data_IF_552235316596
#
_entry.id   IF_552235316596
#
_cell.length_a   1.000
_cell.length_b   1.000
_cell.length_c   1.000
_cell.angle_alpha   90.00
_cell.angle_beta   90.00
_cell.angle_gamma   90.00
#
_symmetry.space_group_name_H-M   'P 1'
#
loop_
_entity.id
_entity.type
_entity.pdbx_description
1 polymer ?
#
# COMPACT_ATOMS: atom_id res chain seq x y z
N UNK A 1 6.06 63.68 -60.44
CA UNK A 1 7.10 63.62 -59.74
C UNK A 1 6.91 63.30 -58.36
N UNK A 2 6.59 62.19 -57.69
CA UNK A 2 7.66 61.40 -56.76
C UNK A 2 7.18 59.68 -56.95
N UNK A 3 8.40 59.32 -56.29
CA UNK A 3 8.55 57.84 -56.13
C UNK A 3 9.43 57.94 -54.86
N UNK A 4 9.00 57.49 -53.69
CA UNK A 4 9.67 56.70 -52.59
C UNK A 4 9.07 56.83 -51.36
N UNK A 5 8.69 55.90 -50.91
CA UNK A 5 8.75 55.27 -49.38
C UNK A 5 9.56 53.74 -49.22
N UNK A 6 10.42 53.79 -49.33
CA UNK A 6 10.55 52.09 -48.63
C UNK A 6 10.78 51.86 -46.95
N UNK A 7 10.98 51.03 -46.39
CA UNK A 7 11.36 49.92 -45.44
C UNK A 7 10.75 50.25 -44.13
N UNK A 8 10.68 48.98 -43.29
CA UNK A 8 11.16 47.93 -42.83
C UNK A 8 10.25 47.10 -41.61
N UNK A 9 10.03 46.01 -42.01
CA UNK A 9 9.51 45.29 -40.86
C UNK A 9 10.38 44.36 -40.49
N UNK A 10 11.34 44.42 -39.15
CA UNK A 10 12.27 43.25 -38.89
C UNK A 10 12.62 43.31 -37.53
N UNK A 11 11.64 43.37 -36.35
CA UNK A 11 12.74 43.47 -35.17
C UNK A 11 11.75 43.22 -34.17
N UNK A 12 11.37 41.82 -33.81
CA UNK A 12 11.30 40.86 -32.85
C UNK A 12 11.29 39.56 -32.97
N UNK A 13 12.60 39.13 -32.76
CA UNK A 13 13.01 37.48 -32.63
C UNK A 13 14.33 37.74 -31.78
N UNK A 14 14.46 38.09 -30.43
CA UNK A 14 15.81 38.51 -29.34
C UNK A 14 15.09 38.33 -28.28
N UNK A 15 13.89 38.08 -27.53
CA UNK A 15 13.78 38.22 -26.52
C UNK A 15 13.28 37.46 -26.06
N UNK A 16 13.36 36.17 -26.26
CA UNK A 16 13.06 34.79 -25.50
C UNK A 16 14.15 33.77 -25.01
N UNK A 17 15.16 33.62 -25.12
CA UNK A 17 16.68 33.21 -24.81
C UNK A 17 17.01 33.52 -23.53
N UNK A 18 16.63 34.45 -23.13
CA UNK A 18 17.34 34.86 -21.44
C UNK A 18 16.79 34.55 -19.76
N UNK A 19 15.31 33.66 -20.48
CA UNK A 19 14.60 33.53 -19.36
C UNK A 19 14.63 31.66 -18.79
N UNK A 20 15.35 31.10 -19.47
CA UNK A 20 15.68 29.70 -19.48
C UNK A 20 16.72 29.32 -18.69
N UNK A 21 17.89 30.20 -18.35
CA UNK A 21 18.75 29.93 -17.41
C UNK A 21 18.88 30.45 -15.92
N UNK A 22 17.94 31.07 -15.56
CA UNK A 22 17.80 31.35 -13.75
C UNK A 22 16.85 30.10 -13.41
N UNK A 23 16.48 29.54 -13.70
CA UNK A 23 15.76 28.02 -12.85
C UNK A 23 16.41 27.03 -12.57
N UNK A 24 18.06 26.56 -12.80
CA UNK A 24 18.76 25.43 -12.24
C UNK A 24 19.33 25.92 -11.26
N UNK A 25 19.68 26.90 -9.91
CA UNK A 25 20.42 26.68 -8.84
C UNK A 25 20.38 27.07 -7.50
N UNK A 26 18.74 26.32 -7.32
CA UNK A 26 18.42 26.86 -5.95
C UNK A 26 17.15 25.66 -5.39
N UNK A 27 17.73 24.92 -5.09
CA UNK A 27 17.06 23.77 -4.34
C UNK A 27 18.00 22.54 -4.30
N UNK A 28 19.50 22.92 -3.36
CA UNK A 28 20.66 21.09 -3.04
C UNK A 28 20.92 21.90 -1.79
N UNK A 29 20.32 21.95 -0.22
CA UNK A 29 20.74 21.68 0.97
C UNK A 29 19.36 21.65 1.65
N UNK A 30 19.86 20.84 2.51
CA UNK A 30 18.76 20.32 4.09
C UNK A 30 18.22 19.38 3.70
N UNK A 31 19.09 17.99 3.78
CA UNK A 31 18.57 16.83 4.13
C UNK A 31 19.09 17.02 5.69
N UNK A 32 18.45 16.82 6.52
CA UNK A 32 19.13 17.00 8.02
C UNK A 32 17.68 16.08 8.70
N UNK A 33 18.03 14.70 9.34
CA UNK A 33 17.12 14.41 10.47
C UNK A 33 16.18 14.28 10.86
N UNK A 34 15.65 12.79 10.47
CA UNK A 34 14.59 12.45 10.86
C UNK A 34 14.90 11.30 11.57
N UNK A 35 15.14 10.72 13.24
CA UNK A 35 14.58 10.19 13.84
C UNK A 35 13.37 9.63 13.73
N UNK A 36 13.11 8.55 12.74
CA UNK A 36 11.94 7.84 12.79
C UNK A 36 12.00 6.78 13.51
N UNK A 37 11.92 7.12 14.95
CA UNK A 37 11.84 6.24 16.34
C UNK A 37 9.94 5.81 16.45
N UNK A 38 9.09 5.31 15.33
CA UNK A 38 7.78 5.25 15.24
C UNK A 38 7.60 3.81 15.51
N UNK A 39 8.01 3.36 16.75
CA UNK A 39 7.22 2.72 17.51
C UNK A 39 5.61 3.40 17.64
N UNK A 40 4.97 3.59 16.96
CA UNK A 40 3.74 4.07 17.19
C UNK A 40 2.59 2.51 16.74
N UNK A 41 2.67 1.95 17.93
CA UNK A 41 1.49 1.17 18.07
C UNK A 41 0.19 1.38 17.55
N UNK A 42 -0.42 0.97 16.24
CA UNK A 42 -1.50 1.93 16.33
C UNK A 42 -2.38 1.38 17.36
N UNK A 43 -2.59 2.04 18.03
CA UNK A 43 -3.19 2.34 19.63
C UNK A 43 -4.72 3.15 18.96
N UNK A 44 -5.50 2.92 18.13
CA UNK A 44 -6.67 3.47 17.77
C UNK A 44 -7.34 4.14 18.78
N UNK A 45 -7.69 5.58 18.44
CA UNK A 45 -8.44 6.38 19.69
C UNK A 45 -9.66 5.36 19.76
N UNK A 46 -9.92 5.11 21.03
CA UNK A 46 -10.71 3.83 22.07
C UNK A 46 -11.97 4.56 21.47
N UNK A 47 -12.32 5.87 21.19
CA UNK A 47 -13.67 6.54 20.61
C UNK A 47 -14.31 5.31 19.15
N UNK A 48 -13.05 4.89 18.52
CA UNK A 48 -13.12 4.32 17.14
C UNK A 48 -13.93 2.79 17.34
N UNK A 49 -13.01 2.33 18.47
CA UNK A 49 -13.51 1.03 18.75
C UNK A 49 -15.18 1.01 19.58
N UNK A 50 -15.30 1.91 20.24
CA UNK A 50 -16.66 1.82 20.84
C UNK A 50 -17.54 2.01 19.59
N UNK A 51 -17.47 2.94 18.68
CA UNK A 51 -18.08 3.11 17.50
C UNK A 51 -18.47 1.93 17.14
N UNK A 52 -17.70 1.23 16.45
CA UNK A 52 -17.84 0.01 15.78
C UNK A 52 -18.95 -1.36 16.65
N UNK A 53 -18.11 -1.00 18.28
CA UNK A 53 -19.47 -2.03 19.16
C UNK A 53 -20.39 -1.37 18.68
N UNK A 54 -20.96 -0.16 18.90
CA UNK A 54 -22.36 0.16 18.91
C UNK A 54 -22.67 -0.05 17.50
N UNK A 55 -22.31 0.18 16.49
CA UNK A 55 -22.53 -0.42 15.23
C UNK A 55 -22.97 -1.91 15.15
N UNK A 56 -22.15 -3.07 15.92
CA UNK A 56 -22.12 -4.07 15.89
C UNK A 56 -23.77 -4.80 16.31
N UNK A 57 -23.56 -3.84 17.48
CA UNK A 57 -24.85 -3.89 18.91
C UNK A 57 -26.53 -4.16 18.15
N UNK A 58 -25.86 -2.70 17.37
CA UNK A 58 -27.23 -2.30 16.08
C UNK A 58 -27.81 -3.00 14.98
N UNK A 59 -26.95 -3.60 14.89
CA UNK A 59 -26.66 -4.38 13.27
C UNK A 59 -26.71 -6.18 13.75
N UNK A 60 -26.87 -6.28 14.57
CA UNK A 60 -26.73 -7.67 14.76
C UNK A 60 -28.55 -8.69 14.87
N UNK A 61 -28.10 -9.31 13.75
CA UNK A 61 -29.58 -10.20 14.00
C UNK A 61 -30.67 -9.48 12.25
N UNK A 62 -30.43 -8.69 11.97
CA UNK A 62 -30.88 -7.73 10.92
C UNK A 62 -30.78 -8.46 9.11
N UNK A 63 -31.86 -8.37 8.67
CA UNK A 63 -31.13 -9.10 7.64
C UNK A 63 -30.79 -8.16 6.60
N UNK A 64 -30.86 -8.53 4.85
CA UNK A 64 -29.48 -7.53 4.27
C UNK A 64 -29.88 -6.07 4.03
N UNK A 65 -31.18 -5.98 3.86
CA UNK A 65 -31.89 -4.71 3.30
C UNK A 65 -31.88 -3.78 4.47
N UNK A 66 -32.48 -4.82 5.80
CA UNK A 66 -32.39 -3.43 6.88
C UNK A 66 -31.11 -3.32 7.59
N UNK A 67 -30.14 -3.90 7.30
CA UNK A 67 -28.89 -4.21 7.84
C UNK A 67 -28.07 -3.09 7.12
N UNK A 68 -27.96 -3.05 5.76
CA UNK A 68 -28.06 -2.01 4.61
C UNK A 68 -28.39 -0.47 5.01
N UNK A 69 -29.78 -0.41 5.03
CA UNK A 69 -30.69 0.67 5.12
C UNK A 69 -30.34 1.51 6.62
N UNK A 70 -30.04 0.53 7.32
CA UNK A 70 -29.94 1.56 8.91
C UNK A 70 -28.27 1.52 9.34
N UNK A 71 -27.38 0.74 8.74
CA UNK A 71 -26.03 0.89 8.65
C UNK A 71 -25.65 2.52 8.13
N UNK A 72 -26.25 2.82 6.89
CA UNK A 72 -25.86 3.88 5.79
C UNK A 72 -26.50 4.78 6.90
N UNK A 73 -27.76 5.04 7.58
CA UNK A 73 -28.33 5.95 8.64
C UNK A 73 -27.41 6.27 9.51
N UNK A 74 -26.78 5.24 10.28
CA UNK A 74 -25.80 5.33 11.45
C UNK A 74 -24.77 5.81 11.28
N UNK A 75 -23.96 5.67 10.04
CA UNK A 75 -23.34 6.32 9.43
C UNK A 75 -23.26 8.05 8.49
N UNK A 76 -24.59 8.32 8.69
CA UNK A 76 -25.43 10.05 7.97
C UNK A 76 -24.79 9.50 6.41
N UNK A 77 -24.78 8.62 5.94
CA UNK A 77 -24.20 8.53 4.53
C UNK A 77 -23.12 9.32 4.36
N UNK A 78 -21.83 8.73 5.38
CA UNK A 78 -20.50 9.28 5.63
C UNK A 78 -19.49 7.96 4.89
N UNK A 79 -19.03 7.94 3.87
CA UNK A 79 -18.41 6.99 3.27
C UNK A 79 -17.39 6.34 4.25
N UNK A 80 -16.40 7.30 4.69
CA UNK A 80 -15.23 6.92 5.74
C UNK A 80 -15.59 6.38 6.44
N UNK A 81 -16.19 6.71 7.64
CA UNK A 81 -17.24 5.79 8.43
C UNK A 81 -17.75 4.69 8.38
N UNK A 82 -17.95 4.42 7.05
CA UNK A 82 -18.74 3.30 6.36
C UNK A 82 -17.41 2.39 6.24
N UNK A 83 -16.34 2.76 5.35
CA UNK A 83 -14.90 2.55 5.10
C UNK A 83 -14.10 1.62 6.17
N UNK A 84 -14.29 2.82 7.20
CA UNK A 84 -13.33 2.40 8.86
C UNK A 84 -13.96 0.79 9.09
N UNK A 85 -15.46 1.10 9.17
CA UNK A 85 -15.82 -0.26 9.77
C UNK A 85 -15.77 -1.18 8.94
N UNK A 86 -15.66 -1.08 7.80
CA UNK A 86 -15.80 -2.11 6.87
C UNK A 86 -14.60 -3.13 6.79
N UNK A 87 -13.02 -1.98 7.23
CA UNK A 87 -12.11 -2.64 7.13
C UNK A 87 -12.15 -2.85 8.66
N UNK A 88 -12.83 -2.83 9.81
CA UNK A 88 -12.29 -3.73 11.19
C UNK A 88 -13.36 -4.95 10.96
N UNK A 89 -14.43 -4.70 9.91
CA UNK A 89 -14.95 -6.84 9.52
C UNK A 89 -13.91 -6.82 8.67
N UNK A 90 -13.62 -6.85 8.04
CA UNK A 90 -12.26 -7.78 7.07
C UNK A 90 -10.76 -7.71 7.68
N UNK A 91 -10.62 -7.13 8.97
CA UNK A 91 -9.74 -7.32 9.78
C UNK A 91 -9.88 -8.69 10.98
N UNK A 92 -11.20 -8.60 11.49
CA UNK A 92 -12.40 -9.57 11.74
C UNK A 92 -12.21 -10.90 11.39
N UNK A 93 -12.63 -10.59 9.86
CA UNK A 93 -12.93 -11.89 9.10
C UNK A 93 -11.92 -12.45 8.80
N UNK A 94 -10.58 -11.87 8.31
CA UNK A 94 -9.29 -12.36 8.37
C UNK A 94 -8.57 -13.92 8.82
N UNK A 95 -9.13 -13.38 10.20
CA UNK A 95 -9.19 -14.18 11.66
C UNK A 95 -9.50 -15.75 11.57
N UNK A 96 -10.44 -15.70 10.87
CA UNK A 96 -11.40 -16.42 10.46
C UNK A 96 -10.96 -17.97 9.72
N UNK A 97 -11.25 -19.36 9.90
CA UNK A 97 -11.04 -20.20 8.73
C UNK A 97 -11.40 -19.75 7.88
N UNK A 98 -11.18 -20.20 6.16
CA UNK A 98 -11.57 -20.25 5.41
C UNK A 98 -11.79 -19.03 4.41
N UNK A 99 -11.21 -17.86 5.39
CA UNK A 99 -11.03 -16.29 4.83
C UNK A 99 -10.43 -16.29 3.80
N UNK A 100 -11.26 -15.72 2.33
CA UNK A 100 -10.43 -15.67 1.14
C UNK A 100 -8.77 -14.61 1.42
N UNK A 101 -7.77 -15.19 0.84
CA UNK A 101 -6.73 -14.61 1.19
C UNK A 101 -6.71 -13.29 0.29
N UNK A 102 -5.73 -12.71 0.53
CA UNK A 102 -5.98 -11.58 -0.27
C UNK A 102 -6.22 -10.10 0.13
N UNK A 103 -6.48 -9.06 -0.41
CA UNK A 103 -6.46 -7.67 0.07
C UNK A 103 -8.15 -7.22 0.00
N UNK A 104 -8.48 -6.49 0.86
CA UNK A 104 -10.21 -5.97 0.47
C UNK A 104 -9.86 -5.12 -0.29
N UNK A 105 -11.03 -5.42 -1.56
CA UNK A 105 -10.96 -4.11 -2.91
C UNK A 105 -12.25 -3.75 -2.61
N UNK A 106 -11.88 -2.77 -3.37
CA UNK A 106 -13.18 -1.28 -3.45
C UNK A 106 -13.16 -1.82 -5.39
N UNK A 107 -14.77 -2.82 -5.09
CA UNK A 107 -15.73 -3.35 -6.01
C UNK A 107 -15.87 -1.70 -7.23
N UNK A 108 -15.38 -2.09 -8.38
CA UNK A 108 -15.32 -0.95 -9.69
C UNK A 108 -16.47 -0.68 -9.81
N UNK A 109 -16.96 0.75 -9.96
CA UNK A 109 -18.65 1.57 -10.16
C UNK A 109 -19.16 0.39 -11.42
N UNK A 110 -20.01 -0.79 -11.02
CA UNK A 110 -20.77 -0.97 -11.30
C UNK A 110 -21.58 0.23 -11.54
N UNK A 111 -22.30 0.20 -12.85
CA UNK A 111 -23.05 1.45 -12.81
C UNK A 111 -24.81 1.62 -12.11
N UNK A 112 -24.57 0.95 -11.14
CA UNK A 112 -25.82 0.33 -10.12
C UNK A 112 -25.39 0.66 -8.50
N UNK A 113 -25.92 2.02 -8.08
CA UNK A 113 -25.66 1.91 -6.86
C UNK A 113 -24.61 3.24 -6.44
N UNK A 114 -24.86 4.16 -5.16
CA UNK A 114 -24.10 4.76 -4.91
C UNK A 114 -22.41 4.37 -3.87
N UNK A 115 -21.66 4.57 -3.67
CA UNK A 115 -20.58 4.33 -3.26
C UNK A 115 -20.22 4.08 -1.66
N UNK A 116 -21.66 4.66 -0.89
CA UNK A 116 -21.69 4.13 0.37
C UNK A 116 -22.71 3.03 0.34
N UNK A 117 -23.42 2.46 -0.68
CA UNK A 117 -24.43 1.79 -0.52
C UNK A 117 -23.73 0.21 -0.93
N UNK A 118 -22.47 0.41 -1.84
CA UNK A 118 -21.54 -0.59 -1.88
C UNK A 118 -20.55 -1.41 -0.86
N UNK A 119 -20.40 -0.19 -0.03
CA UNK A 119 -19.81 -0.54 1.22
C UNK A 119 -20.43 -1.36 2.67
N UNK A 120 -22.12 -0.19 2.26
CA UNK A 120 -23.03 -0.82 3.51
C UNK A 120 -22.94 -2.32 2.61
N UNK A 121 -23.15 -2.87 1.63
CA UNK A 121 -23.41 -4.45 0.53
C UNK A 121 -22.13 -5.21 1.34
N UNK A 122 -20.60 -4.55 1.21
CA UNK A 122 -19.77 -5.38 1.40
C UNK A 122 -19.37 -5.32 3.09
N UNK A 123 -20.03 -4.44 4.18
CA UNK A 123 -19.88 -4.35 5.84
C UNK A 123 -20.97 -5.95 5.84
N UNK A 124 -21.84 -5.78 5.18
CA UNK A 124 -23.17 -7.14 5.69
C UNK A 124 -22.74 -8.43 5.19
N UNK A 125 -21.59 -8.52 3.98
CA UNK A 125 -21.17 -9.72 3.55
C UNK A 125 -20.12 -10.06 4.42
N UNK A 126 -19.03 -9.19 4.99
CA UNK A 126 -18.48 -9.61 5.99
C UNK A 126 -18.82 -10.35 7.53
N UNK A 127 -19.76 -9.21 8.02
CA UNK A 127 -20.61 -9.59 8.99
C UNK A 127 -21.16 -11.26 9.16
N UNK A 128 -22.20 -11.36 7.96
CA UNK A 128 -22.72 -12.59 7.33
C UNK A 128 -21.39 -13.65 7.69
N UNK A 129 -20.35 -13.49 6.74
CA UNK A 129 -19.09 -14.38 7.03
C UNK A 129 -18.92 -14.60 8.60
N UNK A 130 -18.50 -13.61 9.44
CA UNK A 130 -18.17 -13.83 10.50
C UNK A 130 -19.23 -14.43 11.64
N UNK A 131 -20.27 -14.21 11.39
CA UNK A 131 -21.35 -15.08 12.02
C UNK A 131 -21.61 -16.70 11.55
N UNK A 132 -21.02 -17.11 10.61
CA UNK A 132 -20.28 -18.59 10.05
C UNK A 132 -21.57 -18.47 8.82
N UNK A 133 -22.86 -17.62 8.17
CA UNK A 133 -22.92 -17.72 7.21
C UNK A 133 -22.22 -18.43 5.71
N UNK A 134 -22.55 -19.13 4.99
CA UNK A 134 -21.50 -19.50 3.78
C UNK A 134 -22.09 -18.37 2.62
N UNK A 135 -21.30 -17.70 2.39
CA UNK A 135 -21.85 -16.25 1.26
C UNK A 135 -20.33 -16.81 0.77
N UNK A 136 -20.67 -16.64 -0.35
CA UNK A 136 -19.89 -17.17 -1.66
C UNK A 136 -19.27 -15.66 -1.87
N UNK A 137 -19.98 -14.63 -2.42
CA UNK A 137 -19.86 -13.14 -2.42
C UNK A 137 -18.27 -12.87 -1.67
N UNK A 138 -18.18 -13.09 -0.38
CA UNK A 138 -16.62 -13.29 0.25
C UNK A 138 -15.53 -13.00 -0.66
N UNK A 139 -15.85 -14.02 -1.52
CA UNK A 139 -14.84 -14.05 -2.67
C UNK A 139 -14.48 -12.84 -3.27
N UNK A 140 -15.54 -12.07 -4.12
CA UNK A 140 -15.67 -11.46 -4.25
C UNK A 140 -15.40 -9.73 -3.61
N UNK A 141 -14.97 -10.02 -2.51
CA UNK A 141 -15.03 -8.44 -2.03
C UNK A 141 -13.07 -9.03 -1.57
N UNK A 142 -12.66 -9.43 -1.57
CA UNK A 142 -11.23 -9.57 -1.60
C UNK A 142 -10.19 -10.11 -3.08
N UNK A 143 -9.66 -9.44 -3.40
CA UNK A 143 -8.74 -9.83 -4.70
C UNK A 143 -8.15 -11.04 -4.68
N UNK A 144 -8.44 -11.86 -5.14
CA UNK A 144 -7.48 -13.15 -5.19
C UNK A 144 -6.37 -12.80 -5.87
N UNK A 145 -5.33 -12.47 -4.39
CA UNK A 145 -3.74 -12.74 -5.39
C UNK A 145 -3.70 -13.90 -6.47
N UNK A 146 -3.64 -13.43 -7.72
CA UNK A 146 -2.98 -14.81 -8.48
C UNK A 146 -1.78 -14.56 -8.47
N UNK A 147 -1.15 -15.01 -7.21
CA UNK A 147 0.22 -15.75 -7.09
C UNK A 147 0.34 -16.68 -8.44
N UNK A 148 0.36 -16.38 -9.66
CA UNK A 148 1.40 -16.59 -10.63
C UNK A 148 2.90 -16.58 -10.04
N UNK A 149 3.33 -17.59 -9.33
CA UNK A 149 5.00 -17.80 -9.44
C UNK A 149 4.95 -17.67 -10.79
N UNK A 150 5.53 -16.77 -11.37
CA UNK A 150 6.42 -16.84 -12.43
C UNK A 150 7.50 -16.78 -12.27
N UNK A 151 7.74 -17.82 -12.21
CA UNK A 151 9.05 -18.30 -12.34
C UNK A 151 9.56 -17.60 -13.90
N UNK A 152 9.94 -16.53 -13.80
CA UNK A 152 10.72 -16.08 -15.54
C UNK A 152 12.48 -16.20 -15.31
N UNK A 153 12.18 -17.54 -16.01
CA UNK A 153 13.71 -17.88 -16.76
C UNK A 153 13.91 -16.34 -17.74
N UNK A 154 15.08 -15.84 -16.94
CA UNK A 154 15.45 -14.72 -18.39
C UNK A 154 14.89 -13.52 -19.40
N UNK A 155 15.12 -12.57 -19.32
CA UNK A 155 15.23 -11.26 -19.97
C UNK A 155 13.54 -11.23 -21.06
N UNK A 156 12.82 -9.88 -20.18
CA UNK A 156 12.25 -9.67 -20.68
C UNK A 156 11.32 -8.23 -19.66
N UNK A 157 11.95 -7.84 -19.22
CA UNK A 157 11.36 -6.28 -18.17
C UNK A 157 9.18 -6.24 -18.55
N UNK A 158 8.80 -6.37 -17.02
CA UNK A 158 7.32 -6.26 -17.11
C UNK A 158 7.44 -6.15 -15.39
N UNK A 159 7.77 -4.39 -14.76
CA UNK A 159 7.85 -4.17 -13.78
C UNK A 159 6.20 -3.91 -13.67
N UNK A 160 5.52 -4.90 -12.44
CA UNK A 160 4.01 -4.19 -12.06
C UNK A 160 4.14 -4.16 -10.52
N UNK A 161 4.22 -2.33 -10.35
CA UNK A 161 4.41 -1.93 -8.74
C UNK A 161 2.82 -1.87 -8.17
N UNK A 162 2.70 -2.95 -7.02
CA UNK A 162 2.16 -2.73 -6.13
C UNK A 162 2.01 -3.68 -4.88
N UNK A 163 3.12 -3.80 -4.22
CA UNK A 163 3.72 -4.18 -2.83
C UNK A 163 4.96 -3.95 -2.71
N UNK A 164 5.00 -2.46 -2.56
CA UNK A 164 6.45 -1.95 -2.62
C UNK A 164 6.91 -2.04 -0.84
N UNK A 165 6.32 -2.68 0.03
CA UNK A 165 7.08 -2.70 1.72
C UNK A 165 7.67 -3.79 1.82
N UNK A 166 7.15 -4.75 1.64
CA UNK A 166 7.79 -6.18 1.30
C UNK A 166 8.55 -6.84 0.52
N UNK A 167 7.92 -6.24 -1.17
CA UNK A 167 9.09 -6.05 -2.31
C UNK A 167 10.43 -5.76 -1.81
N UNK A 168 10.55 -4.77 -0.93
CA UNK A 168 12.20 -3.66 -0.94
C UNK A 168 12.43 -4.27 0.45
N UNK A 169 12.31 -4.96 1.19
CA UNK A 169 12.64 -5.56 2.01
C UNK A 169 13.51 -6.98 1.37
N UNK A 170 12.68 -7.85 0.85
CA UNK A 170 12.83 -8.67 0.37
C UNK A 170 14.43 -8.76 -1.08
N UNK A 171 13.76 -7.20 -1.85
CA UNK A 171 15.47 -6.57 -2.58
C UNK A 171 16.44 -6.24 -1.68
N UNK A 172 16.50 -5.79 -0.93
CA UNK A 172 17.37 -5.06 0.06
C UNK A 172 18.55 -6.64 0.64
N UNK A 173 17.83 -7.13 0.64
CA UNK A 173 18.21 -8.62 1.71
C UNK A 173 19.00 -8.98 0.37
N UNK A 174 18.35 -9.24 -1.05
CA UNK A 174 19.10 -9.88 -1.95
C UNK A 174 20.62 -9.21 -2.28
N UNK A 175 20.37 -7.90 -2.42
CA UNK A 175 21.53 -6.81 -2.70
C UNK A 175 22.84 -7.34 -1.36
N UNK A 176 22.39 -7.16 0.20
CA UNK A 176 22.77 -7.23 1.39
C UNK A 176 23.65 -8.73 0.63
N UNK A 177 23.29 -9.86 0.92
CA UNK A 177 23.73 -11.02 0.32
C UNK A 177 24.64 -11.01 -1.24
N UNK A 178 24.41 -10.40 -1.88
CA UNK A 178 24.94 -10.06 -3.08
C UNK A 178 26.36 -9.39 -2.86
N UNK A 179 26.03 -8.45 -1.72
CA UNK A 179 27.20 -7.75 -1.33
C UNK A 179 28.27 -8.45 -0.50
N UNK A 180 28.07 -9.40 0.44
CA UNK A 180 28.15 -10.35 1.49
C UNK A 180 29.20 -11.38 0.14
N UNK A 181 28.58 -12.40 -0.66
CA UNK A 181 29.04 -12.61 -1.03
C UNK A 181 30.52 -12.35 -2.12
N UNK A 182 30.19 -10.94 -2.20
CA UNK A 182 31.49 -10.23 -2.96
C UNK A 182 32.26 -9.70 -2.55
N UNK A 183 32.21 -9.22 -1.04
CA UNK A 183 33.21 -8.94 0.27
C UNK A 183 34.00 -10.76 0.24
N UNK A 184 33.01 -11.50 0.34
CA UNK A 184 34.08 -12.81 0.78
C UNK A 184 34.83 -13.23 -0.33
N UNK A 185 34.44 -12.90 -1.58
CA UNK A 185 35.49 -13.16 -2.68
C UNK A 185 36.82 -12.91 -2.71
N UNK A 186 36.34 -11.55 -2.20
CA UNK A 186 38.23 -10.43 -2.19
C UNK A 186 38.69 -10.82 -0.99
N UNK A 187 38.02 -11.00 0.17
CA UNK A 187 38.59 -11.46 0.92
C UNK A 187 38.92 -12.85 1.42
N UNK A 188 39.00 -13.51 0.24
CA UNK A 188 39.42 -15.49 0.16
C UNK A 188 41.03 -15.95 0.50
N UNK A 189 41.72 -14.53 0.67
CA UNK A 189 42.82 -14.79 0.76
C UNK A 189 43.17 -14.85 2.54
N UNK A 190 42.19 -14.41 3.27
CA UNK A 190 42.37 -13.70 4.91
C UNK A 190 41.47 -14.45 5.67
N UNK A 191 41.55 -15.96 6.37
CA UNK A 191 40.82 -16.83 6.60
C UNK A 191 39.68 -16.06 7.96
N UNK A 192 40.69 -15.48 9.12
CA UNK A 192 40.62 -14.54 9.88
C UNK A 192 38.78 -13.88 9.58
N UNK A 193 38.91 -12.97 8.04
CA UNK A 193 37.63 -12.38 7.75
C UNK A 193 36.50 -13.21 7.81
N UNK A 194 36.39 -14.39 7.10
CA UNK A 194 35.27 -15.68 6.94
C UNK A 194 34.83 -15.70 7.91
N UNK A 195 35.86 -16.53 8.91
CA UNK A 195 35.38 -16.49 10.48
C UNK A 195 34.26 -15.32 11.16
N UNK A 196 34.72 -14.33 11.06
CA UNK A 196 33.65 -13.33 11.12
C UNK A 196 32.30 -13.08 10.66
N UNK A 197 32.57 -12.83 9.66
CA UNK A 197 31.45 -13.14 8.92
C UNK A 197 30.20 -14.06 9.02
N UNK A 198 30.98 -15.09 9.49
CA UNK A 198 30.24 -16.69 9.04
C UNK A 198 29.23 -16.28 10.44
N UNK A 199 30.12 -15.71 11.56
CA UNK A 199 29.67 -15.26 12.71
C UNK A 199 28.47 -14.27 13.05
N UNK A 200 28.65 -13.04 12.19
CA UNK A 200 27.73 -12.17 12.02
C UNK A 200 26.49 -12.59 11.42
N UNK A 201 26.75 -13.42 10.48
CA UNK A 201 25.46 -13.89 9.98
C UNK A 201 24.34 -15.07 10.47
N UNK A 202 25.68 -15.39 11.24
CA UNK A 202 24.62 -16.71 12.45
C UNK A 202 23.66 -15.49 13.34
N UNK A 203 24.57 -14.61 14.18
CA UNK A 203 23.98 -13.84 14.68
C UNK A 203 22.91 -13.16 14.21
N UNK A 204 22.58 -12.83 13.08
CA UNK A 204 21.86 -11.90 12.57
C UNK A 204 20.72 -12.94 12.20
N UNK A 205 20.65 -14.29 11.59
CA UNK A 205 19.71 -14.87 11.38
C UNK A 205 19.09 -15.70 13.12
N UNK A 206 20.09 -15.68 13.66
CA UNK A 206 18.91 -16.19 15.10
C UNK A 206 18.48 -15.09 15.83
N UNK A 207 18.50 -13.15 14.98
CA UNK A 207 17.84 -12.28 15.95
C UNK A 207 16.58 -12.47 14.97
N UNK A 208 16.69 -12.87 13.82
CA UNK A 208 15.61 -12.58 13.20
C UNK A 208 14.52 -13.89 13.52
N UNK A 209 14.64 -14.87 14.05
CA UNK A 209 14.22 -16.39 14.40
C UNK A 209 13.52 -15.71 15.53
N UNK A 210 14.29 -15.06 16.38
CA UNK A 210 13.57 -14.75 17.60
C UNK A 210 13.16 -13.60 17.63
N UNK A 211 12.95 -12.98 16.46
CA UNK A 211 11.87 -11.73 16.57
C UNK A 211 10.51 -12.25 15.50
N UNK A 212 10.40 -13.37 15.12
CA UNK A 212 9.44 -14.21 14.30
C UNK A 212 8.45 -15.15 15.33
N UNK A 213 9.25 -15.28 16.96
CA UNK A 213 8.87 -16.24 17.90
C UNK A 213 9.03 -17.39 17.31
N UNK A 214 9.59 -17.77 16.81
CA UNK A 214 9.90 -19.29 16.16
C UNK A 214 12.10 -19.63 16.67
#
# INVERSE_FOLDING_TARGET
MDTSSKRTARQSQTAVNDSLLKIKEKSASQADCCDDDYDDYEMFPPRQQQFCQDLDNQLCGLSSELYISRLIKLCSNDYSKLNDYRERLAERAKNLPDCPQGRLINRKNSSTGSREHKNAIDCYTLDAFINGARNKDIHEIFSQTNERLVIDDANGSKVCTCNTEQSDLQSSMEIMKGAILQMAKEHAHHPTVLHQLQSDISNVLTAFRVFNGT
#
